data_IF_932714060669
#
_entry.id   IF_932714060669
#
_cell.length_a   1.000
_cell.length_b   1.000
_cell.length_c   1.000
_cell.angle_alpha   90.00
_cell.angle_beta   90.00
_cell.angle_gamma   90.00
#
_symmetry.space_group_name_H-M   'P 1'
#
loop_
_entity.id
_entity.type
_entity.pdbx_description
1 polymer ?
#
# COMPACT_ATOMS: atom_id res chain seq x y z
N UNK A 1 -19.36 -35.61 -27.78
CA UNK A 1 -18.52 -35.32 -26.08
C UNK A 1 -18.68 -33.51 -26.29
N UNK A 2 -19.38 -32.76 -25.96
CA UNK A 2 -19.51 -31.48 -26.34
C UNK A 2 -18.42 -30.55 -25.78
N UNK A 3 -17.43 -30.08 -26.08
CA UNK A 3 -15.91 -29.57 -25.88
C UNK A 3 -16.32 -27.83 -24.92
N UNK A 4 -15.71 -27.91 -23.96
CA UNK A 4 -16.01 -26.59 -23.07
C UNK A 4 -15.69 -25.76 -23.53
N UNK A 5 -16.08 -24.05 -23.35
CA UNK A 5 -15.36 -23.02 -23.75
C UNK A 5 -14.74 -22.72 -22.76
N UNK A 6 -13.17 -22.56 -23.81
CA UNK A 6 -12.29 -22.19 -22.96
C UNK A 6 -12.59 -20.89 -22.16
N UNK A 7 -12.66 -20.88 -20.67
CA UNK A 7 -12.65 -19.81 -19.61
C UNK A 7 -11.83 -18.66 -19.96
N UNK A 8 -11.75 -17.59 -19.86
CA UNK A 8 -10.95 -16.65 -20.84
C UNK A 8 -10.46 -15.94 -19.50
N UNK A 9 -9.23 -16.19 -19.62
CA UNK A 9 -8.23 -15.96 -18.00
C UNK A 9 -8.11 -13.96 -18.01
N UNK A 10 -9.56 -13.55 -18.25
CA UNK A 10 -9.34 -12.06 -18.07
C UNK A 10 -8.20 -11.35 -17.07
N UNK A 11 -8.42 -11.86 -16.57
CA UNK A 11 -7.16 -11.31 -14.92
C UNK A 11 -6.00 -12.22 -15.16
N UNK A 12 -4.97 -11.17 -15.40
CA UNK A 12 -3.53 -11.92 -15.71
C UNK A 12 -2.98 -10.87 -13.96
N UNK A 13 -2.65 -11.28 -12.69
CA UNK A 13 -2.37 -11.32 -11.73
C UNK A 13 -0.93 -10.38 -11.81
N UNK A 14 -1.16 -9.22 -11.35
CA UNK A 14 0.08 -8.34 -11.27
C UNK A 14 1.19 -8.96 -10.05
N UNK A 15 2.33 -9.23 -10.58
CA UNK A 15 3.01 -10.22 -9.98
C UNK A 15 4.43 -9.33 -9.53
N UNK A 16 4.08 -9.06 -7.85
CA UNK A 16 5.14 -8.33 -7.18
C UNK A 16 6.01 -9.10 -7.04
N UNK A 17 7.72 -8.58 -7.56
CA UNK A 17 8.56 -9.89 -7.46
C UNK A 17 9.00 -9.42 -5.79
N UNK A 18 8.99 -8.40 -5.02
CA UNK A 18 9.51 -7.85 -3.77
C UNK A 18 8.56 -6.77 -2.98
N UNK A 19 8.50 -6.44 -2.00
CA UNK A 19 7.66 -5.49 -0.90
C UNK A 19 7.80 -4.08 -1.93
N UNK A 20 8.89 -3.69 -2.21
CA UNK A 20 9.52 -2.57 -3.02
C UNK A 20 8.37 -2.46 -4.20
N UNK A 21 8.51 -3.76 -5.06
CA UNK A 21 7.49 -3.65 -6.24
C UNK A 21 5.96 -3.77 -5.82
N UNK A 22 5.87 -4.24 -5.00
CA UNK A 22 4.50 -3.52 -4.60
C UNK A 22 4.09 -2.37 -4.23
N UNK A 23 5.18 -1.57 -2.88
CA UNK A 23 4.69 0.12 -2.55
C UNK A 23 4.90 0.96 -4.31
N UNK A 24 6.01 0.26 -4.82
CA UNK A 24 5.52 0.98 -6.06
C UNK A 24 4.00 1.39 -7.35
N UNK A 25 3.91 0.20 -7.20
CA UNK A 25 2.18 -0.27 -7.35
C UNK A 25 1.25 0.90 -6.81
N UNK A 26 1.19 0.82 -5.28
CA UNK A 26 0.66 1.51 -4.75
C UNK A 26 0.87 3.37 -5.34
N UNK A 27 1.89 3.38 -5.45
CA UNK A 27 2.12 4.59 -5.72
C UNK A 27 1.85 5.10 -7.33
N UNK A 28 1.87 4.05 -8.03
CA UNK A 28 1.41 4.41 -9.42
C UNK A 28 -0.25 4.23 -9.56
N UNK A 29 -1.03 3.77 -8.70
CA UNK A 29 -2.66 3.64 -8.29
C UNK A 29 -3.08 4.85 -7.37
N UNK A 30 -1.97 5.44 -7.01
CA UNK A 30 -2.48 6.69 -5.97
C UNK A 30 -2.99 6.54 -5.00
N UNK A 31 -2.67 5.34 -3.82
CA UNK A 31 -3.36 4.27 -3.02
C UNK A 31 -1.93 4.54 -2.26
N UNK A 32 -0.91 5.59 -2.16
CA UNK A 32 0.00 5.52 -1.10
C UNK A 32 -0.08 7.36 -0.90
N UNK A 33 -0.08 7.36 0.44
CA UNK A 33 0.81 8.95 0.80
C UNK A 33 1.63 8.84 1.52
N UNK A 34 2.98 9.85 1.17
CA UNK A 34 4.12 9.85 1.94
C UNK A 34 4.16 10.95 2.58
N UNK A 35 4.88 10.96 4.01
CA UNK A 35 4.51 11.36 5.33
C UNK A 35 6.03 12.04 5.36
N UNK A 36 6.31 13.53 4.56
CA UNK A 36 8.07 13.93 4.41
C UNK A 36 7.82 15.01 5.64
N UNK A 37 7.10 14.57 6.99
CA UNK A 37 7.20 15.58 8.03
C UNK A 37 7.94 14.64 8.83
N UNK A 38 8.96 15.02 10.09
CA UNK A 38 9.52 14.00 11.19
C UNK A 38 8.46 13.61 12.16
N UNK A 39 8.40 12.41 12.08
CA UNK A 39 7.31 11.19 12.98
C UNK A 39 8.03 10.84 14.05
N UNK A 40 7.81 11.09 15.39
CA UNK A 40 7.56 10.54 16.65
C UNK A 40 7.74 9.07 16.52
N UNK A 41 8.37 7.82 16.46
CA UNK A 41 8.03 6.62 16.73
C UNK A 41 6.98 6.24 18.14
N UNK A 42 7.31 6.84 18.84
CA UNK A 42 6.35 6.35 20.07
C UNK A 42 5.03 7.54 19.66
N UNK A 43 3.81 6.37 19.88
CA UNK A 43 2.43 6.61 19.51
C UNK A 43 1.85 7.60 18.03
N UNK A 44 2.76 8.88 17.76
CA UNK A 44 2.49 9.17 17.09
C UNK A 44 1.59 8.43 15.76
N UNK A 45 2.92 7.72 14.99
CA UNK A 45 2.69 6.70 14.05
C UNK A 45 1.53 6.14 14.16
N UNK A 46 1.55 5.38 15.20
CA UNK A 46 0.01 4.63 15.49
C UNK A 46 -0.78 5.43 15.80
N UNK A 47 -0.91 6.58 16.12
CA UNK A 47 -1.79 7.41 15.99
C UNK A 47 -2.51 8.19 15.04
N UNK A 48 -1.72 8.03 13.71
CA UNK A 48 -1.77 8.80 12.45
C UNK A 48 -2.46 7.55 11.92
N UNK A 49 -1.71 6.09 11.78
CA UNK A 49 -2.44 5.50 11.31
C UNK A 49 -3.75 5.00 11.51
N UNK A 50 -3.96 4.97 12.58
CA UNK A 50 -5.53 4.80 13.39
C UNK A 50 -6.55 5.46 12.81
N UNK A 51 -5.83 7.39 12.78
CA UNK A 51 -6.56 7.93 12.08
C UNK A 51 -6.97 7.74 10.58
N UNK A 52 -6.39 7.43 9.78
CA UNK A 52 -5.83 7.72 8.15
C UNK A 52 -7.01 6.01 8.28
N UNK A 53 -6.77 5.23 8.69
CA UNK A 53 -7.51 3.60 8.58
C UNK A 53 -9.13 3.78 9.62
N UNK A 54 -9.20 4.35 10.15
CA UNK A 54 -10.10 4.12 11.28
C UNK A 54 -11.47 4.31 10.58
N UNK A 55 -11.78 4.77 9.47
CA UNK A 55 -12.58 4.60 8.82
C UNK A 55 -13.00 3.52 7.62
N UNK A 56 -11.63 2.59 7.64
CA UNK A 56 -11.52 1.75 6.69
C UNK A 56 -10.86 1.60 5.27
N UNK A 57 -11.21 3.48 4.80
CA UNK A 57 -11.17 4.00 3.56
C UNK A 57 -10.11 4.86 3.22
N UNK A 58 -8.62 4.77 4.11
CA UNK A 58 -7.55 5.58 4.14
C UNK A 58 -6.40 5.03 3.17
N UNK A 59 -5.65 5.69 2.34
CA UNK A 59 -4.55 5.05 1.53
C UNK A 59 -3.27 4.63 2.75
N UNK A 60 -2.51 4.01 1.91
CA UNK A 60 -1.55 3.24 2.61
C UNK A 60 -0.71 4.38 2.88
N UNK A 61 0.45 4.70 4.28
CA UNK A 61 1.21 5.99 4.60
C UNK A 61 2.31 4.93 4.33
N UNK A 62 3.69 6.07 3.26
CA UNK A 62 5.19 5.37 3.95
C UNK A 62 5.44 6.87 4.70
N UNK A 63 6.16 6.75 5.94
CA UNK A 63 6.80 7.61 6.78
C UNK A 63 8.17 7.69 6.52
N UNK A 64 9.21 8.74 5.66
CA UNK A 64 9.88 9.08 5.01
C UNK A 64 11.23 9.70 6.01
N UNK A 65 10.61 10.19 7.04
CA UNK A 65 11.48 10.70 8.16
C UNK A 65 11.00 10.47 9.50
N UNK A 66 11.20 9.42 10.25
CA UNK A 66 11.10 8.98 11.74
C UNK A 66 12.09 9.16 12.59
N UNK A 67 11.64 9.78 13.55
CA UNK A 67 12.74 10.87 14.64
C UNK A 67 13.91 9.43 15.11
N UNK A 68 15.24 9.89 14.95
CA UNK A 68 15.84 9.04 15.02
C UNK A 68 16.61 7.85 14.34
N UNK A 69 16.15 7.56 13.50
CA UNK A 69 15.88 6.70 12.41
C UNK A 69 16.37 6.91 10.90
N UNK A 70 16.22 8.29 10.87
CA UNK A 70 16.55 9.00 9.30
C UNK A 70 17.87 9.09 8.85
#
# INVERSE_FOLDING_TARGET
MAELPETSNRIVPRDFVDLRGWIDALIQEGELHQVDAEVDWNCELGTIARKTFGNGDGPALLFNNVKGYG
#
